data_IF_112521206998
#
_entry.id   IF_112521206998
#
_cell.length_a   1.000
_cell.length_b   1.000
_cell.length_c   1.000
_cell.angle_alpha   90.00
_cell.angle_beta   90.00
_cell.angle_gamma   90.00
#
_symmetry.space_group_name_H-M   'P 1'
#
loop_
_entity.id
_entity.type
_entity.pdbx_description
1 polymer ?
#
# COMPACT_ATOMS: atom_id res chain seq x y z
N UNK A 1 35.26 28.79 24.09
CA UNK A 1 33.93 29.01 24.75
C UNK A 1 33.03 29.91 23.85
N UNK A 2 32.48 28.16 23.05
CA UNK A 2 31.65 29.01 21.75
C UNK A 2 30.24 29.35 22.72
N UNK A 3 29.53 30.51 22.41
CA UNK A 3 28.37 30.90 23.16
C UNK A 3 27.57 29.69 22.84
N UNK A 4 26.38 29.68 23.72
CA UNK A 4 24.79 29.10 23.39
C UNK A 4 24.40 29.92 22.42
N UNK A 5 23.96 28.93 21.03
CA UNK A 5 22.67 29.22 20.47
C UNK A 5 21.34 29.76 20.25
N UNK A 6 21.05 29.14 21.72
CA UNK A 6 19.66 28.85 22.15
C UNK A 6 19.57 29.78 23.18
N UNK A 7 19.78 31.13 23.24
CA UNK A 7 19.91 31.92 24.80
C UNK A 7 18.94 32.05 24.98
N UNK A 8 17.56 32.78 24.46
CA UNK A 8 16.37 32.65 24.61
C UNK A 8 15.26 31.96 24.42
N UNK A 9 14.70 31.14 24.86
CA UNK A 9 13.91 30.32 24.36
C UNK A 9 12.24 30.30 24.72
N UNK A 10 11.58 30.50 24.16
CA UNK A 10 9.94 30.83 24.18
C UNK A 10 10.01 29.55 24.67
N UNK A 11 8.21 29.50 25.28
CA UNK A 11 7.85 28.17 25.71
C UNK A 11 6.59 27.92 24.56
N UNK A 12 6.46 27.14 23.71
CA UNK A 12 5.88 26.62 23.12
C UNK A 12 4.43 25.86 23.50
N UNK A 13 4.08 26.52 22.67
CA UNK A 13 2.34 26.18 22.78
C UNK A 13 1.40 25.16 21.36
N UNK A 14 2.44 25.06 20.81
CA UNK A 14 2.31 23.89 19.54
C UNK A 14 3.67 23.49 19.48
N UNK A 15 3.47 22.43 19.05
CA UNK A 15 4.51 21.49 17.70
C UNK A 15 5.21 22.02 16.93
N UNK A 16 4.38 22.83 15.96
CA UNK A 16 4.73 23.68 14.88
C UNK A 16 5.39 25.10 15.29
N UNK A 17 5.11 25.81 15.81
CA UNK A 17 5.91 26.93 17.09
C UNK A 17 7.40 26.12 17.59
N UNK A 18 7.68 25.46 17.78
CA UNK A 18 8.72 24.65 18.09
C UNK A 18 9.24 24.11 17.35
N UNK A 19 9.03 23.74 16.17
CA UNK A 19 9.56 23.55 15.01
C UNK A 19 9.85 24.70 14.15
N UNK A 20 9.12 25.70 13.84
CA UNK A 20 9.57 26.83 13.01
C UNK A 20 10.38 27.46 14.03
N UNK A 21 10.59 27.65 15.55
CA UNK A 21 11.65 28.23 16.04
C UNK A 21 13.50 27.39 15.96
N UNK A 22 13.40 26.11 15.81
CA UNK A 22 14.20 25.68 15.79
C UNK A 22 15.25 25.45 14.25
N UNK A 23 13.82 25.74 13.09
CA UNK A 23 14.30 26.15 11.59
C UNK A 23 15.15 27.78 11.73
N UNK A 24 14.55 28.31 12.12
CA UNK A 24 15.28 29.71 12.26
C UNK A 24 16.60 29.49 12.95
N UNK A 25 16.66 28.89 14.10
CA UNK A 25 18.47 28.36 14.85
C UNK A 25 19.15 27.85 13.73
N UNK A 26 18.90 27.21 12.63
CA UNK A 26 19.38 26.47 12.19
C UNK A 26 20.33 26.95 11.01
N UNK A 27 19.37 27.59 10.31
CA UNK A 27 19.08 28.81 9.26
C UNK A 27 20.94 29.63 9.88
N UNK A 28 20.30 30.32 10.98
CA UNK A 28 21.23 31.21 11.60
C UNK A 28 22.71 30.58 11.90
N UNK A 29 22.94 29.50 11.99
CA UNK A 29 23.97 28.45 12.21
C UNK A 29 24.81 28.12 11.04
N UNK A 30 23.83 27.93 10.13
CA UNK A 30 24.82 27.89 8.94
C UNK A 30 25.15 28.72 7.97
N UNK A 31 24.65 29.82 8.06
CA UNK A 31 25.20 31.39 8.00
C UNK A 31 26.73 31.66 8.08
N UNK A 32 26.18 31.58 9.93
CA UNK A 32 27.81 31.36 10.47
C UNK A 32 28.75 30.79 10.43
N UNK A 33 28.52 29.38 10.12
CA UNK A 33 29.35 28.42 9.58
C UNK A 33 29.73 28.46 8.09
N UNK A 34 29.22 28.92 7.65
CA UNK A 34 29.69 29.57 5.78
C UNK A 34 30.55 31.08 5.77
N UNK A 35 30.36 31.52 6.70
CA UNK A 35 31.27 32.80 7.19
C UNK A 35 32.11 32.67 7.45
N UNK A 36 32.45 31.44 8.29
CA UNK A 36 33.53 30.98 9.03
C UNK A 36 34.30 30.21 7.74
N UNK A 37 34.27 30.49 6.74
CA UNK A 37 34.95 29.02 5.89
C UNK A 37 34.65 28.03 6.00
N UNK A 38 33.84 27.05 6.72
CA UNK A 38 32.95 26.43 6.48
C UNK A 38 31.91 25.90 5.36
N UNK A 39 32.39 25.87 4.53
CA UNK A 39 31.51 26.15 3.29
C UNK A 39 30.91 24.27 3.19
N UNK A 40 31.93 23.23 3.27
CA UNK A 40 31.50 21.43 3.04
C UNK A 40 30.43 21.08 4.45
N UNK A 41 29.26 20.96 4.18
CA UNK A 41 28.32 20.51 5.08
C UNK A 41 27.94 21.08 5.90
N UNK A 42 28.25 22.67 5.68
CA UNK A 42 27.43 23.82 6.70
C UNK A 42 26.21 23.17 7.06
N UNK A 43 25.15 22.89 6.30
CA UNK A 43 24.05 22.97 6.77
C UNK A 43 24.14 21.60 8.02
N UNK A 44 24.39 20.59 7.54
CA UNK A 44 24.54 19.47 8.59
C UNK A 44 25.24 19.90 9.71
N UNK A 45 26.27 20.54 10.36
CA UNK A 45 27.04 20.38 10.91
C UNK A 45 26.12 21.60 11.91
N UNK A 46 25.05 22.61 11.47
CA UNK A 46 24.05 23.53 12.09
C UNK A 46 23.52 22.82 12.46
N UNK A 47 22.68 22.35 11.79
CA UNK A 47 21.80 21.07 12.22
C UNK A 47 22.05 20.26 13.59
N UNK A 48 22.85 19.71 13.57
CA UNK A 48 23.70 18.58 14.66
C UNK A 48 24.14 19.45 15.45
N UNK A 49 24.60 20.18 15.62
CA UNK A 49 25.06 21.26 16.86
C UNK A 49 24.22 22.12 17.60
N UNK A 50 22.53 22.10 16.51
CA UNK A 50 21.51 22.81 17.54
C UNK A 50 20.72 22.03 17.86
N UNK A 51 20.60 20.74 17.44
CA UNK A 51 19.73 19.31 18.06
C UNK A 51 20.31 18.96 19.59
N UNK A 52 22.04 18.83 19.37
CA UNK A 52 22.87 18.59 20.30
C UNK A 52 22.64 19.64 21.73
N UNK A 53 22.64 20.84 21.20
CA UNK A 53 22.19 22.09 22.22
C UNK A 53 20.77 22.12 22.89
N UNK A 54 19.70 21.58 21.83
CA UNK A 54 18.36 21.43 22.33
C UNK A 54 18.51 20.65 23.27
N UNK A 55 18.70 19.14 23.03
CA UNK A 55 18.83 17.43 24.05
C UNK A 55 19.03 18.64 25.41
N UNK A 56 19.81 19.50 25.74
CA UNK A 56 20.35 19.83 27.19
C UNK A 56 18.92 20.53 27.43
N UNK A 57 17.73 21.30 27.00
CA UNK A 57 17.21 22.10 27.39
C UNK A 57 16.19 21.11 28.56
N UNK A 58 15.80 21.89 29.39
CA UNK A 58 14.89 21.39 30.66
C UNK A 58 13.51 21.07 29.68
N UNK A 59 12.48 20.31 29.85
CA UNK A 59 11.52 20.27 29.29
C UNK A 59 10.27 21.08 29.74
N UNK A 60 10.52 21.38 30.78
CA UNK A 60 9.41 22.56 31.65
C UNK A 60 9.77 23.85 31.37
N UNK A 61 10.89 24.02 30.48
CA UNK A 61 11.54 25.64 30.48
C UNK A 61 10.83 25.81 29.10
N UNK A 62 10.92 24.46 28.21
CA UNK A 62 10.61 24.59 26.53
C UNK A 62 9.25 24.42 26.27
N UNK A 63 8.16 23.58 26.80
CA UNK A 63 7.14 23.01 26.50
C UNK A 63 5.94 23.45 27.52
N UNK A 64 5.03 24.15 26.96
CA UNK A 64 3.94 24.62 27.65
C UNK A 64 3.32 23.76 28.13
N UNK A 65 2.98 24.10 29.80
CA UNK A 65 2.32 22.99 30.96
C UNK A 65 1.40 21.80 30.37
N UNK A 66 0.41 22.66 29.50
CA UNK A 66 -1.28 21.63 28.79
C UNK A 66 -0.30 20.48 28.01
N UNK A 67 1.05 20.51 27.83
CA UNK A 67 1.42 19.69 26.38
C UNK A 67 2.84 19.01 26.94
N UNK A 68 3.37 19.30 27.89
CA UNK A 68 3.99 18.33 28.87
C UNK A 68 3.71 16.73 28.54
N UNK A 69 4.27 15.82 28.18
CA UNK A 69 4.03 14.66 28.35
C UNK A 69 4.70 14.23 30.11
N UNK A 70 3.40 13.86 30.77
CA UNK A 70 4.03 13.96 32.34
C UNK A 70 4.57 12.48 32.49
N UNK A 71 5.68 12.42 33.73
CA UNK A 71 6.46 11.30 33.97
C UNK A 71 5.76 9.65 33.74
N UNK A 72 4.59 9.78 34.49
CA UNK A 72 3.60 8.52 34.43
C UNK A 72 3.49 8.13 32.86
N UNK A 73 3.24 9.07 32.09
CA UNK A 73 2.17 9.13 30.78
C UNK A 73 3.91 8.51 30.13
N UNK A 74 5.00 9.16 30.35
CA UNK A 74 5.89 8.87 29.36
C UNK A 74 6.72 7.14 29.74
N UNK A 75 6.50 6.62 31.44
CA UNK A 75 6.64 5.56 31.50
C UNK A 75 5.86 4.40 30.72
N UNK A 76 4.46 4.52 30.98
CA UNK A 76 3.40 3.84 30.32
C UNK A 76 3.81 3.93 28.54
N UNK A 77 3.93 5.07 27.85
CA UNK A 77 4.76 4.89 26.58
C UNK A 77 5.68 4.02 26.25
N UNK A 78 6.72 3.82 27.18
CA UNK A 78 7.94 3.53 27.35
C UNK A 78 7.60 1.72 27.23
N UNK A 79 6.95 1.24 28.00
CA UNK A 79 6.48 0.04 28.67
C UNK A 79 5.69 -0.53 27.08
N UNK A 80 4.73 0.35 26.41
CA UNK A 80 4.40 -0.44 25.31
C UNK A 80 5.31 -0.59 24.65
N UNK A 81 5.71 0.56 24.20
CA UNK A 81 7.11 0.75 22.86
C UNK A 81 8.34 -0.46 23.00
N UNK A 82 8.56 -1.07 24.40
CA UNK A 82 9.26 -2.25 24.83
C UNK A 82 9.53 -3.63 24.29
N UNK A 83 7.67 -4.47 23.77
CA UNK A 83 7.72 -5.59 23.37
C UNK A 83 7.76 -5.64 21.73
N UNK A 84 7.84 -3.86 21.32
CA UNK A 84 7.54 -3.50 19.40
C UNK A 84 8.75 -3.57 18.86
N UNK A 85 8.67 -3.74 17.63
CA UNK A 85 9.73 -4.16 16.75
C UNK A 85 10.12 -2.49 16.40
N UNK A 86 11.81 -2.84 16.23
CA UNK A 86 12.59 -1.42 15.80
C UNK A 86 11.42 -0.39 15.03
N UNK A 87 10.71 -0.80 13.78
CA UNK A 87 10.20 0.19 13.09
C UNK A 87 9.17 0.45 13.54
N UNK A 88 8.58 -0.29 14.46
CA UNK A 88 7.26 0.34 15.01
C UNK A 88 7.71 1.24 16.21
N UNK A 89 8.55 1.06 17.00
CA UNK A 89 9.07 1.96 18.17
C UNK A 89 9.65 3.43 17.33
N UNK A 90 9.88 3.52 16.32
CA UNK A 90 10.58 4.39 15.54
C UNK A 90 9.32 5.69 15.12
N UNK A 91 7.86 4.46 14.15
CA UNK A 91 6.92 5.50 13.87
C UNK A 91 6.46 5.74 14.74
N UNK A 92 5.92 5.28 16.11
CA UNK A 92 5.22 5.74 17.32
C UNK A 92 5.90 7.04 17.76
N UNK A 93 7.75 7.14 17.80
CA UNK A 93 8.21 8.13 18.32
C UNK A 93 8.21 9.38 17.25
N UNK A 94 7.97 9.03 16.11
CA UNK A 94 8.12 10.24 15.23
C UNK A 94 6.36 10.70 15.38
N UNK A 95 5.26 10.37 15.46
CA UNK A 95 4.30 10.24 16.34
C UNK A 95 3.92 11.41 17.25
N UNK A 96 4.70 10.75 18.07
CA UNK A 96 4.52 12.05 19.55
C UNK A 96 5.63 13.11 18.49
N UNK A 97 6.24 13.18 17.78
CA UNK A 97 6.90 14.72 17.21
C UNK A 97 6.14 15.44 16.43
N UNK A 98 5.04 15.04 15.95
CA UNK A 98 4.07 15.26 15.23
C UNK A 98 2.94 16.02 16.25
N UNK A 99 2.74 15.53 17.28
CA UNK A 99 1.05 15.68 18.20
C UNK A 99 1.93 16.10 19.08
N UNK A 100 3.08 16.16 19.73
CA UNK A 100 3.22 16.25 21.01
C UNK A 100 4.78 17.21 21.36
N UNK A 101 5.70 17.23 19.91
CA UNK A 101 6.72 18.20 20.12
C UNK A 101 8.20 17.53 19.75
N UNK A 102 9.17 17.94 19.85
CA UNK A 102 10.24 17.22 19.64
C UNK A 102 11.28 17.11 21.00
N UNK A 103 10.63 18.13 21.85
CA UNK A 103 11.21 18.13 22.88
C UNK A 103 10.39 16.75 23.93
N UNK A 104 9.52 16.51 24.23
CA UNK A 104 8.91 15.77 25.01
C UNK A 104 8.81 14.48 23.90
N UNK A 105 8.95 13.80 22.45
CA UNK A 105 9.04 12.55 22.12
C UNK A 105 11.31 12.70 22.38
N UNK A 106 12.30 13.16 22.33
CA UNK A 106 13.38 13.23 22.73
C UNK A 106 13.69 13.05 24.34
N UNK A 107 12.29 13.45 25.11
CA UNK A 107 12.17 13.07 26.71
C UNK A 107 11.88 11.65 26.73
N UNK A 108 10.85 11.19 26.00
CA UNK A 108 10.60 9.80 25.45
C UNK A 108 11.78 8.50 25.52
N UNK A 109 12.85 9.12 24.40
CA UNK A 109 13.73 8.11 23.91
C UNK A 109 14.55 8.09 25.11
N UNK A 110 15.16 9.18 25.43
CA UNK A 110 15.69 9.57 26.78
C UNK A 110 15.66 8.42 27.54
N UNK A 111 13.84 8.08 28.48
CA UNK A 111 14.02 7.62 29.15
C UNK A 111 13.85 5.61 28.54
N UNK A 112 13.32 5.31 27.65
CA UNK A 112 13.90 3.96 26.78
C UNK A 112 15.07 3.47 26.84
N UNK A 113 16.51 4.17 27.19
CA UNK A 113 18.02 3.85 27.82
C UNK A 113 18.41 3.02 26.89
N UNK A 114 17.78 3.38 25.19
CA UNK A 114 18.31 1.86 24.50
C UNK A 114 19.17 2.82 23.28
N UNK A 115 20.66 2.82 23.30
CA UNK A 115 21.67 3.60 22.44
C UNK A 115 21.60 3.45 21.20
N UNK A 116 21.03 2.21 20.31
CA UNK A 116 20.82 2.48 19.06
C UNK A 116 19.28 3.53 18.47
N UNK A 117 18.39 2.82 19.25
CA UNK A 117 16.83 3.79 19.48
C UNK A 117 17.68 5.63 19.21
N UNK A 118 18.38 5.89 20.18
CA UNK A 118 18.82 7.25 20.39
C UNK A 118 19.10 7.71 19.25
N UNK A 119 20.29 6.54 18.94
CA UNK A 119 21.03 7.10 17.98
C UNK A 119 20.20 6.92 16.30
N UNK A 120 19.32 6.43 15.84
CA UNK A 120 17.97 6.14 14.84
C UNK A 120 17.32 7.44 14.62
N UNK A 121 17.02 7.69 16.06
CA UNK A 121 16.07 9.17 16.40
C UNK A 121 16.67 9.90 15.95
N UNK A 122 18.03 10.27 16.85
CA UNK A 122 18.56 11.51 16.32
C UNK A 122 18.85 11.71 15.10
N UNK A 123 18.86 10.94 14.34
CA UNK A 123 19.47 11.12 12.71
C UNK A 123 18.03 11.34 12.06
N UNK A 124 16.77 10.81 12.16
CA UNK A 124 15.59 11.46 11.57
C UNK A 124 15.42 12.75 12.15
N UNK A 125 15.72 12.95 13.22
CA UNK A 125 15.45 14.15 13.68
C UNK A 125 16.10 15.69 12.96
N UNK A 126 17.50 14.92 12.90
CA UNK A 126 18.05 16.18 12.36
C UNK A 126 17.77 15.99 10.69
N UNK A 127 17.10 15.18 9.61
CA UNK A 127 16.80 15.13 8.15
C UNK A 127 15.77 16.00 8.62
N UNK A 128 14.90 15.87 10.25
CA UNK A 128 13.39 16.74 9.84
C UNK A 128 13.21 17.78 9.88
N UNK A 129 14.51 18.68 10.68
CA UNK A 129 14.70 19.50 10.94
C UNK A 129 15.03 20.48 9.68
N UNK A 130 15.95 19.54 8.83
CA UNK A 130 16.44 20.44 7.73
C UNK A 130 15.58 20.63 6.07
N UNK A 131 14.24 19.86 6.61
CA UNK A 131 13.53 19.46 5.46
C UNK A 131 11.94 20.02 5.15
N UNK A 132 11.95 21.00 6.64
CA UNK A 132 10.13 21.06 6.71
C UNK A 132 9.11 20.47 7.43
N UNK A 133 9.63 18.97 7.02
CA UNK A 133 9.00 17.97 7.07
C UNK A 133 9.07 16.69 7.60
N UNK A 134 8.23 15.97 8.89
CA UNK A 134 8.70 14.76 9.53
C UNK A 134 8.81 13.87 8.14
N UNK A 135 10.30 13.71 7.48
CA UNK A 135 10.17 13.16 6.60
C UNK A 135 9.99 11.56 7.16
N UNK A 136 8.96 10.21 6.98
CA UNK A 136 9.08 9.79 5.45
C UNK A 136 8.19 9.60 4.44
N UNK A 137 6.89 10.60 4.37
CA UNK A 137 5.60 10.31 3.83
C UNK A 137 5.47 11.81 2.64
N UNK A 138 6.61 11.19 1.62
CA UNK A 138 5.56 12.20 0.46
C UNK A 138 4.48 12.38 0.07
N UNK A 139 3.79 13.20 0.50
CA UNK A 139 2.57 13.15 -0.25
C UNK A 139 2.14 12.34 -2.03
N UNK A 140 1.80 11.13 -1.35
CA UNK A 140 1.74 10.78 -3.27
C UNK A 140 2.90 9.39 -2.89
N UNK A 141 3.40 9.07 -1.92
CA UNK A 141 4.76 7.68 -1.36
C UNK A 141 3.40 6.60 -1.14
N UNK A 142 4.10 5.29 -1.61
CA UNK A 142 3.17 4.10 -1.35
C UNK A 142 3.04 4.03 0.06
N UNK A 143 4.24 4.58 0.96
CA UNK A 143 3.73 4.53 2.61
C UNK A 143 3.04 5.79 2.94
N UNK A 144 3.12 6.86 2.65
CA UNK A 144 1.74 7.69 2.95
C UNK A 144 0.43 7.44 2.26
N UNK A 145 0.13 6.31 1.06
CA UNK A 145 -1.09 6.21 0.65
C UNK A 145 -1.49 5.28 2.06
N UNK A 146 -1.16 4.37 2.71
CA UNK A 146 -1.05 3.28 3.39
C UNK A 146 -1.66 3.62 4.66
N UNK A 147 -0.88 5.22 5.22
CA UNK A 147 -1.29 5.76 6.44
C UNK A 147 -2.27 6.31 6.14
N UNK A 148 -2.74 6.73 5.05
CA UNK A 148 -3.85 7.99 4.83
C UNK A 148 -5.04 7.29 4.42
N UNK A 149 -5.21 5.90 4.97
CA UNK A 149 -6.90 5.30 4.29
C UNK A 149 -7.86 5.30 5.87
N UNK A 150 -9.06 5.07 5.60
CA UNK A 150 -10.15 5.04 6.45
C UNK A 150 -10.85 3.19 6.43
N UNK A 151 -10.41 2.35 7.64
CA UNK A 151 -11.09 1.42 7.26
C UNK A 151 -12.34 1.30 7.64
N UNK A 152 -13.64 0.30 6.72
CA UNK A 152 -14.58 -0.10 7.41
C UNK A 152 -14.99 -1.27 7.19
N UNK A 153 -15.54 -1.57 8.01
CA UNK A 153 -16.85 -2.90 7.95
C UNK A 153 -17.85 -2.78 7.13
N UNK A 154 -17.88 -3.81 6.33
CA UNK A 154 -19.47 -3.93 5.50
C UNK A 154 -19.79 -5.17 5.51
N UNK A 155 -21.35 -4.71 6.25
CA UNK A 155 -22.30 -5.85 5.97
C UNK A 155 -23.19 -6.03 4.74
N UNK A 156 -23.14 -6.68 3.82
CA UNK A 156 -24.34 -6.97 3.12
C UNK A 156 -25.69 -8.08 3.27
N UNK A 157 -26.50 -7.61 2.82
CA UNK A 157 -28.24 -8.28 2.99
C UNK A 157 -27.92 -9.65 2.71
N UNK A 158 -28.46 -10.64 3.36
CA UNK A 158 -28.16 -12.03 3.40
C UNK A 158 -29.19 -12.47 2.60
N UNK A 159 -29.35 -13.34 1.46
CA UNK A 159 -30.04 -13.91 0.78
C UNK A 159 -31.11 -14.94 1.81
N UNK A 160 -32.51 -15.29 1.09
CA UNK A 160 -33.47 -15.23 2.23
C UNK A 160 -33.71 -16.88 1.79
N UNK A 161 -33.36 -17.89 0.39
CA UNK A 161 -33.58 -19.07 0.18
C UNK A 161 -32.44 -18.98 -1.33
N UNK A 162 -32.60 -20.76 -1.42
CA UNK A 162 -31.93 -21.50 -2.71
C UNK A 162 -31.75 -20.19 -3.82
N UNK A 163 -32.59 -19.96 -4.52
CA UNK A 163 -33.45 -19.62 -5.59
C UNK A 163 -33.14 -17.81 -5.23
N UNK A 164 -33.06 -17.36 -4.10
CA UNK A 164 -32.29 -16.06 -3.93
C UNK A 164 -30.89 -15.84 -4.27
N UNK A 165 -29.89 -17.20 -3.58
CA UNK A 165 -28.88 -17.26 -3.84
C UNK A 165 -28.51 -16.65 -5.33
N UNK A 166 -28.78 -17.87 -6.05
CA UNK A 166 -28.45 -17.34 -7.77
C UNK A 166 -29.14 -15.83 -8.47
N UNK A 167 -30.09 -15.84 -8.06
CA UNK A 167 -30.42 -14.00 -8.84
C UNK A 167 -29.81 -13.00 -7.90
N UNK A 168 -29.55 -13.22 -6.53
CA UNK A 168 -28.33 -12.42 -5.94
C UNK A 168 -26.93 -12.87 -6.62
N UNK A 169 -26.40 -13.39 -6.59
CA UNK A 169 -25.22 -13.46 -7.34
C UNK A 169 -24.76 -12.93 -8.79
N UNK A 170 -26.03 -12.94 -9.44
CA UNK A 170 -25.76 -11.80 -10.88
C UNK A 170 -25.69 -10.40 -10.76
N UNK A 171 -26.83 -10.36 -9.65
CA UNK A 171 -27.60 -8.74 -9.27
C UNK A 171 -26.22 -8.44 -8.52
N UNK A 172 -25.46 -9.36 -7.62
CA UNK A 172 -23.93 -8.78 -7.11
C UNK A 172 -23.64 -8.49 -7.99
N UNK A 173 -22.69 -9.29 -8.48
CA UNK A 173 -22.04 -9.00 -10.10
C UNK A 173 -22.17 -7.65 -10.91
N UNK A 174 -23.73 -7.44 -11.13
CA UNK A 174 -23.32 -5.84 -12.01
C UNK A 174 -23.55 -5.19 -11.04
N UNK A 175 -24.24 -5.18 -9.71
CA UNK A 175 -23.77 -3.73 -8.87
C UNK A 175 -22.25 -3.79 -8.20
N UNK A 176 -21.42 -4.72 -8.44
CA UNK A 176 -20.32 -4.60 -8.32
C UNK A 176 -19.48 -3.86 -9.34
N UNK A 177 -19.92 -4.55 -11.03
CA UNK A 177 -19.26 -3.92 -11.91
C UNK A 177 -19.53 -2.27 -11.51
N UNK A 178 -20.94 -1.88 -11.11
CA UNK A 178 -20.73 -0.37 -11.34
C UNK A 178 -20.32 0.32 -10.43
N UNK A 179 -20.42 -0.66 -9.03
CA UNK A 179 -19.27 0.40 -7.87
C UNK A 179 -17.71 0.68 -8.68
N UNK A 180 -17.27 -0.89 -9.29
CA UNK A 180 -15.63 -0.68 -9.67
C UNK A 180 -16.01 0.95 -10.71
N UNK A 181 -16.90 1.22 -11.59
CA UNK A 181 -16.97 1.83 -12.89
C UNK A 181 -17.16 3.16 -12.07
N UNK A 182 -18.02 3.41 -10.82
CA UNK A 182 -17.47 4.85 -9.96
C UNK A 182 -16.66 4.97 -9.41
N UNK A 183 -15.62 3.76 -8.54
CA UNK A 183 -14.65 3.76 -8.02
C UNK A 183 -13.66 4.27 -8.98
N UNK A 184 -13.62 4.47 -10.55
CA UNK A 184 -12.55 4.79 -10.95
C UNK A 184 -12.08 6.37 -10.70
N UNK A 185 -12.97 6.83 -10.14
CA UNK A 185 -12.71 8.61 -9.61
C UNK A 185 -12.05 8.56 -8.82
N UNK A 186 -11.22 7.54 -8.19
CA UNK A 186 -9.89 7.67 -6.98
C UNK A 186 -9.55 8.06 -8.12
N UNK A 187 -8.82 7.51 -9.05
CA UNK A 187 -7.67 8.10 -9.76
C UNK A 187 -7.16 9.62 -10.21
N UNK A 188 -6.27 9.91 -9.92
CA UNK A 188 -5.60 11.36 -9.95
C UNK A 188 -4.90 10.87 -11.67
N UNK A 189 -5.28 12.26 -12.45
CA UNK A 189 -5.35 12.25 -13.98
C UNK A 189 -5.25 10.97 -14.54
N UNK A 190 -4.51 11.00 -15.76
CA UNK A 190 -5.41 9.63 -17.07
C UNK A 190 -4.92 8.37 -16.86
N UNK A 191 -4.16 8.24 -15.94
CA UNK A 191 -3.75 7.01 -16.17
C UNK A 191 -3.15 6.55 -14.12
N UNK A 192 -3.93 7.47 -13.88
CA UNK A 192 -3.79 7.17 -12.42
C UNK A 192 -2.52 7.75 -12.18
N UNK A 193 -2.07 8.80 -12.20
CA UNK A 193 0.02 8.53 -12.27
C UNK A 193 0.14 8.83 -10.86
N UNK A 194 -1.01 9.17 -9.57
CA UNK A 194 -0.20 8.89 -8.10
C UNK A 194 -0.46 7.27 -7.84
N UNK A 195 -1.05 6.57 -8.49
CA UNK A 195 -1.07 5.35 -8.05
C UNK A 195 -2.28 5.18 -6.82
N UNK A 196 -3.41 6.17 -7.03
CA UNK A 196 -4.29 5.55 -5.97
C UNK A 196 -5.34 4.36 -5.98
N UNK A 197 -5.20 3.68 -4.75
CA UNK A 197 -6.27 2.52 -4.77
C UNK A 197 -6.79 2.72 -3.07
N UNK A 198 -7.64 1.63 -3.37
CA UNK A 198 -8.39 0.96 -2.28
C UNK A 198 -8.42 0.01 -2.18
N UNK A 199 -8.84 -1.00 -0.83
CA UNK A 199 -8.69 -2.16 -0.71
C UNK A 199 -9.54 -3.22 -0.18
N UNK A 200 -10.24 -4.24 -0.50
CA UNK A 200 -11.30 -5.01 -0.07
C UNK A 200 -10.38 -6.02 0.15
N UNK A 201 -11.52 -6.44 1.15
CA UNK A 201 -10.65 -8.24 2.00
C UNK A 201 -11.59 -8.59 3.04
N UNK A 202 -11.42 -9.70 2.96
CA UNK A 202 -12.26 -10.69 3.56
C UNK A 202 -11.46 -11.93 4.30
N UNK A 203 -11.81 -11.48 5.89
CA UNK A 203 -11.01 -11.96 7.09
C UNK A 203 -11.51 -12.36 7.79
N UNK A 204 -11.10 -13.19 8.82
CA UNK A 204 -11.48 -14.18 9.61
C UNK A 204 -10.33 -13.82 10.71
N UNK A 205 -10.80 -13.06 11.74
CA UNK A 205 -9.37 -12.76 13.35
C UNK A 205 -9.54 -14.28 14.04
N UNK A 206 -8.10 -14.11 14.48
CA UNK A 206 -8.18 -15.77 15.01
C UNK A 206 -8.71 -16.07 16.82
N UNK A 207 -9.42 -15.26 16.86
CA UNK A 207 -10.72 -15.35 17.76
C UNK A 207 -11.88 -15.41 17.65
N UNK A 208 -12.47 -15.30 16.34
CA UNK A 208 -13.68 -15.04 15.86
C UNK A 208 -13.79 -16.46 15.09
N UNK A 209 -15.10 -16.59 14.93
CA UNK A 209 -16.21 -17.71 14.03
C UNK A 209 -16.71 -16.66 12.84
N UNK A 210 -16.71 -15.61 12.83
CA UNK A 210 -17.04 -14.44 11.63
C UNK A 210 -15.86 -13.91 11.01
N UNK A 211 -16.52 -14.38 9.58
CA UNK A 211 -16.00 -14.03 8.23
C UNK A 211 -16.49 -12.46 8.05
N UNK A 212 -15.60 -11.38 8.22
CA UNK A 212 -15.59 -10.12 8.07
C UNK A 212 -15.57 -9.70 6.45
N UNK A 213 -16.23 -8.81 5.66
CA UNK A 213 -15.35 -8.08 4.68
C UNK A 213 -15.50 -6.60 5.36
N UNK A 214 -13.90 -6.13 4.55
CA UNK A 214 -13.08 -4.37 4.83
C UNK A 214 -13.15 -3.83 3.55
N UNK A 215 -13.21 -2.63 3.70
CA UNK A 215 -12.28 -2.20 3.03
C UNK A 215 -11.63 -0.94 3.34
N UNK A 216 -10.12 -0.86 2.99
CA UNK A 216 -10.14 0.33 3.11
C UNK A 216 -9.63 1.63 2.13
N UNK A 217 -10.11 2.35 2.46
CA UNK A 217 -10.06 3.61 1.26
C UNK A 217 -9.12 4.74 1.85
N UNK A 218 -9.06 5.55 1.06
CA UNK A 218 -8.39 6.89 1.19
C UNK A 218 -9.19 8.03 1.60
N UNK A 219 -9.00 8.91 2.88
CA UNK A 219 -9.85 9.60 3.21
C UNK A 219 -10.03 10.55 2.48
N UNK A 220 -9.63 11.36 1.21
CA UNK A 220 -9.86 11.89 0.19
C UNK A 220 -11.78 11.42 -0.60
N UNK A 221 -12.06 9.94 -0.53
CA UNK A 221 -12.96 9.19 -0.96
C UNK A 221 -14.04 8.63 -0.30
N UNK A 222 -14.13 8.66 0.96
CA UNK A 222 -15.13 8.45 2.27
C UNK A 222 -16.60 8.27 1.51
N UNK A 223 -16.34 9.50 1.16
CA UNK A 223 -17.67 9.85 0.53
C UNK A 223 -18.62 9.27 -0.37
N UNK A 224 -17.57 9.36 -1.59
CA UNK A 224 -17.87 8.41 -3.12
C UNK A 224 -18.12 7.16 -2.21
N UNK A 225 -16.76 6.44 -1.80
CA UNK A 225 -17.57 5.32 -1.70
C UNK A 225 -18.62 4.25 -1.01
N UNK A 226 -19.11 5.43 0.23
CA UNK A 226 -19.89 5.19 0.84
C UNK A 226 -21.42 5.23 -0.26
N UNK A 227 -21.28 6.47 -1.05
CA UNK A 227 -22.84 6.96 -1.95
C UNK A 227 -22.71 5.64 -2.75
N UNK A 228 -21.31 4.71 -3.56
CA UNK A 228 -21.79 3.49 -4.15
C UNK A 228 -22.15 2.50 -3.91
N UNK A 229 -21.36 2.05 -2.36
CA UNK A 229 -22.13 0.94 -1.96
C UNK A 229 -23.75 1.04 -1.70
N UNK A 230 -24.08 2.69 -1.25
CA UNK A 230 -25.37 2.48 -0.49
C UNK A 230 -26.45 2.50 -2.10
N UNK A 231 -26.43 3.10 -3.18
CA UNK A 231 -26.91 3.06 -4.43
C UNK A 231 -26.95 1.69 -4.65
N UNK A 232 -26.35 0.72 -4.66
CA UNK A 232 -26.65 -0.75 -5.23
C UNK A 232 -27.36 -1.82 -4.10
N UNK A 233 -26.70 -0.92 -2.84
CA UNK A 233 -27.01 -2.34 -1.47
C UNK A 233 -27.63 -0.96 -0.18
N UNK A 234 -28.95 -0.93 -0.68
CA UNK A 234 -29.36 0.49 0.02
C UNK A 234 -29.96 -0.11 1.51
N UNK A 235 -29.48 -1.28 2.09
CA UNK A 235 -29.64 -2.24 3.23
C UNK A 235 -28.02 -2.43 3.74
N UNK A 236 -27.63 -2.35 2.99
CA UNK A 236 -26.06 -2.48 3.84
C UNK A 236 -25.53 -1.76 4.63
N UNK A 237 -24.40 -2.29 5.48
CA UNK A 237 -24.25 -1.47 6.60
C UNK A 237 -22.84 -1.12 6.49
N UNK A 238 -22.24 -0.06 6.57
CA UNK A 238 -21.02 0.29 6.65
C UNK A 238 -20.71 0.83 7.63
N UNK A 239 -19.90 0.20 8.41
CA UNK A 239 -19.21 1.13 9.78
C UNK A 239 -17.50 1.30 9.82
N UNK A 240 -17.61 2.66 9.87
CA UNK A 240 -15.73 3.18 9.92
C UNK A 240 -15.34 2.37 11.65
N UNK A 241 -14.11 1.53 11.19
CA UNK A 241 -13.33 0.88 12.41
C UNK A 241 -12.31 1.68 12.89
N UNK A 242 -11.87 1.87 13.97
CA UNK A 242 -10.78 2.48 14.45
C UNK A 242 -9.80 1.28 15.13
N UNK A 243 -10.13 0.71 15.17
CA UNK A 243 -9.40 -0.67 15.52
C UNK A 243 -8.74 -1.99 14.73
N UNK A 244 -7.77 -2.27 14.47
CA UNK A 244 -7.76 -2.93 13.17
C UNK A 244 -7.87 -4.53 13.98
N UNK A 245 -8.17 -5.38 13.04
CA UNK A 245 -7.95 -7.24 13.36
C UNK A 245 -7.37 -7.54 13.26
N UNK A 246 -7.00 -8.97 14.42
CA UNK A 246 -5.71 -9.61 14.47
C UNK A 246 -6.31 -10.96 13.78
N UNK A 247 -5.06 -11.77 12.33
CA UNK A 247 -5.56 -13.35 12.09
C UNK A 247 -4.44 -13.27 13.03
N UNK A 248 -3.75 -13.30 13.51
CA UNK A 248 -2.00 -13.98 13.84
C UNK A 248 -2.27 -13.78 14.92
N UNK A 249 -1.50 -15.48 15.24
CA UNK A 249 -1.88 -16.86 16.32
C UNK A 249 -0.53 -15.77 17.49
N UNK A 250 -0.68 -15.27 18.49
CA UNK A 250 0.70 -14.73 18.88
C UNK A 250 2.03 -16.10 19.08
N UNK A 251 1.61 -17.04 19.15
CA UNK A 251 2.58 -18.01 19.47
C UNK A 251 2.70 -19.15 18.25
N UNK A 252 2.04 -18.78 17.52
CA UNK A 252 1.76 -19.60 15.83
C UNK A 252 3.15 -19.43 14.97
N UNK A 253 2.09 -20.04 13.88
CA UNK A 253 3.11 -20.19 12.87
C UNK A 253 2.45 -19.12 11.35
N UNK A 254 3.34 -18.19 10.79
CA UNK A 254 2.11 -17.41 9.67
C UNK A 254 2.79 -18.19 8.70
N UNK A 255 1.93 -17.94 6.89
CA UNK A 255 2.04 -18.12 5.25
C UNK A 255 1.58 -17.08 4.99
N UNK A 256 2.01 -16.67 3.71
CA UNK A 256 1.70 -15.54 3.02
C UNK A 256 2.07 -16.09 1.30
N UNK A 257 1.30 -15.09 0.28
CA UNK A 257 1.60 -15.36 -1.06
C UNK A 257 0.60 -14.46 -1.54
N UNK A 258 1.26 -13.98 -2.91
CA UNK A 258 0.65 -13.00 -3.96
C UNK A 258 0.33 -13.72 -5.07
N UNK A 259 -0.79 -13.85 -5.55
CA UNK A 259 -1.30 -13.51 -6.66
C UNK A 259 -0.36 -12.89 -8.09
N UNK A 260 -0.38 -14.06 -9.28
CA UNK A 260 0.37 -13.59 -10.18
C UNK A 260 -0.13 -14.22 -11.85
N UNK A 261 -0.36 -13.93 -13.03
CA UNK A 261 -0.87 -14.61 -13.71
C UNK A 261 0.16 -15.50 -14.65
N UNK A 262 -0.77 -16.69 -14.80
CA UNK A 262 -0.06 -17.89 -15.24
C UNK A 262 0.65 -17.02 -16.72
N UNK A 263 -0.29 -16.25 -16.91
CA UNK A 263 0.32 -15.73 -19.08
C UNK A 263 0.16 -14.42 -18.83
N UNK A 264 0.75 -13.65 -20.62
CA UNK A 264 0.62 -12.21 -20.47
C UNK A 264 -0.67 -11.86 -19.80
N UNK A 265 -0.97 -11.19 -19.22
CA UNK A 265 -2.14 -10.07 -18.74
C UNK A 265 -2.35 -9.38 -19.89
N UNK A 266 -2.81 -9.63 -21.17
CA UNK A 266 -3.56 -9.18 -22.00
C UNK A 266 -4.47 -10.77 -22.47
N UNK A 267 -3.82 -12.04 -22.00
CA UNK A 267 -5.08 -12.80 -22.23
C UNK A 267 -6.02 -13.07 -20.84
N UNK A 268 -7.47 -13.35 -20.63
CA UNK A 268 -8.15 -13.10 -19.35
C UNK A 268 -8.20 -14.52 -18.67
N UNK A 269 -8.53 -14.19 -17.36
CA UNK A 269 -9.27 -15.61 -16.71
C UNK A 269 -10.91 -16.12 -17.24
N UNK A 270 -11.31 -17.09 -16.33
CA UNK A 270 -12.87 -17.21 -16.65
C UNK A 270 -13.27 -15.61 -16.20
N UNK A 271 -14.56 -15.37 -16.55
CA UNK A 271 -15.26 -14.17 -16.34
C UNK A 271 -16.51 -14.60 -15.58
N UNK A 272 -17.28 -14.18 -15.07
CA UNK A 272 -18.47 -14.67 -14.60
C UNK A 272 -19.80 -15.20 -15.32
N UNK A 273 -19.73 -14.85 -16.81
CA UNK A 273 -20.41 -15.14 -17.83
C UNK A 273 -20.40 -16.80 -18.09
N UNK A 274 -18.53 -17.25 -17.54
CA UNK A 274 -18.30 -19.07 -17.65
C UNK A 274 -18.15 -19.53 -16.77
N UNK A 275 -18.18 -18.75 -15.35
CA UNK A 275 -18.74 -19.53 -14.07
C UNK A 275 -20.40 -19.61 -14.23
N UNK A 276 -20.51 -21.41 -13.68
CA UNK A 276 -22.10 -21.41 -13.04
C UNK A 276 -22.45 -21.01 -11.72
N UNK A 277 -21.84 -21.49 -11.05
CA UNK A 277 -22.10 -20.97 -9.66
C UNK A 277 -21.17 -20.32 -9.18
N UNK A 278 -22.06 -19.71 -8.04
CA UNK A 278 -21.01 -18.24 -7.01
C UNK A 278 -20.03 -18.77 -6.58
N UNK A 279 -18.53 -17.91 -7.52
CA UNK A 279 -17.18 -18.75 -6.76
C UNK A 279 -16.74 -18.12 -5.89
N UNK A 280 -17.75 -17.16 -5.09
CA UNK A 280 -17.27 -16.65 -3.52
C UNK A 280 -17.33 -18.33 -2.32
N UNK A 281 -18.75 -18.96 -2.97
CA UNK A 281 -19.05 -20.07 -1.96
C UNK A 281 -17.60 -20.87 -1.97
N UNK A 282 -17.00 -21.32 -2.85
CA UNK A 282 -15.67 -22.08 -2.49
C UNK A 282 -15.10 -21.08 -1.66
N UNK A 283 -14.78 -19.94 -2.07
CA UNK A 283 -13.51 -18.95 -0.67
C UNK A 283 -13.77 -19.37 0.67
N UNK A 284 -15.01 -18.95 0.65
CA UNK A 284 -16.10 -18.47 2.17
C UNK A 284 -16.15 -19.89 2.97
N UNK A 285 -15.90 -21.02 2.24
CA UNK A 285 -15.91 -22.46 2.90
C UNK A 285 -14.73 -22.93 3.29
N UNK A 286 -13.71 -22.22 2.70
CA UNK A 286 -12.25 -22.46 3.14
C UNK A 286 -12.21 -21.84 5.01
N UNK A 287 -12.85 -20.77 4.86
CA UNK A 287 -12.71 -19.92 6.34
C UNK A 287 -14.19 -20.62 6.87
N UNK A 288 -15.15 -21.05 6.50
CA UNK A 288 -15.38 -21.58 7.64
C UNK A 288 -15.27 -23.04 8.37
N UNK A 289 -13.99 -23.63 7.85
CA UNK A 289 -13.49 -24.66 8.64
C UNK A 289 -12.19 -24.26 9.16
N UNK A 290 -11.90 -23.15 9.36
CA UNK A 290 -10.92 -22.35 10.59
C UNK A 290 -11.58 -22.45 11.67
N UNK A 291 -10.66 -22.79 12.80
CA UNK A 291 -10.80 -22.86 14.04
C UNK A 291 -10.95 -21.50 14.75
N UNK A 292 -11.92 -21.52 15.38
CA UNK A 292 -12.48 -20.36 15.86
C UNK A 292 -11.50 -19.80 17.27
N UNK A 293 -10.61 -20.54 17.93
CA UNK A 293 -9.19 -19.85 18.22
C UNK A 293 -8.13 -20.44 18.06
N UNK A 294 -7.23 -19.16 17.37
CA UNK A 294 -5.54 -19.85 17.05
C UNK A 294 -5.56 -19.98 15.63
N UNK A 295 -6.16 -20.15 14.97
CA UNK A 295 -6.55 -20.04 13.30
C UNK A 295 -7.02 -18.37 12.54
N UNK A 296 -6.60 -18.09 11.92
CA UNK A 296 -7.14 -16.65 11.19
C UNK A 296 -6.45 -16.57 10.08
N UNK A 297 -7.12 -16.10 9.01
CA UNK A 297 -6.76 -15.65 7.35
C UNK A 297 -7.26 -14.46 6.57
N UNK A 298 -6.86 -13.98 6.02
CA UNK A 298 -7.43 -12.91 5.44
C UNK A 298 -6.97 -12.94 3.72
N UNK A 299 -7.94 -12.76 2.79
CA UNK A 299 -7.59 -12.44 1.11
C UNK A 299 -7.77 -10.71 1.12
N UNK A 300 -6.62 -10.21 0.55
CA UNK A 300 -6.54 -8.58 0.43
C UNK A 300 -6.96 -8.43 -1.32
N UNK A 301 -7.73 -7.82 -1.74
CA UNK A 301 -7.09 -7.09 -3.20
C UNK A 301 -7.17 -5.70 -2.84
N UNK A 302 -5.80 -5.30 -3.77
CA UNK A 302 -5.15 -3.68 -3.80
C UNK A 302 -5.70 -3.54 -4.91
N UNK A 303 -6.48 -2.93 -4.81
CA UNK A 303 -7.39 -1.95 -6.54
C UNK A 303 -7.04 -1.10 -7.01
N UNK A 304 -6.49 -0.56 -7.97
CA UNK A 304 -6.01 0.85 -8.50
C UNK A 304 -6.43 1.30 -9.90
N UNK A 305 -7.68 2.08 -10.22
CA UNK A 305 -7.57 2.34 -11.93
C UNK A 305 -6.68 2.23 -12.39
N UNK A 306 -6.21 2.09 -13.65
CA UNK A 306 -5.14 2.09 -14.42
C UNK A 306 -5.56 3.30 -15.92
N UNK A 307 -6.34 3.51 -15.94
CA UNK A 307 -7.13 4.47 -16.86
C UNK A 307 -6.69 3.58 -18.22
N UNK A 308 -6.31 4.55 -19.06
CA UNK A 308 -6.01 4.35 -20.71
C UNK A 308 -5.26 3.45 -21.24
N UNK A 309 -3.66 3.46 -19.91
CA UNK A 309 -2.59 1.96 -20.13
C UNK A 309 -2.77 1.45 -20.78
N UNK A 310 -3.45 0.45 -20.29
CA UNK A 310 -3.77 -1.49 -20.74
C UNK A 310 -4.38 -1.29 -22.24
N UNK A 311 -5.27 -0.25 -21.74
CA UNK A 311 -6.34 -0.66 -22.79
C UNK A 311 -5.47 -0.19 -24.42
N UNK A 312 -4.56 0.70 -24.10
CA UNK A 312 -4.00 1.45 -25.48
C UNK A 312 -2.87 0.01 -25.73
N UNK A 313 -2.24 -0.48 -24.72
CA UNK A 313 -1.56 -1.76 -25.09
C UNK A 313 -2.08 -2.49 -25.25
N UNK A 314 -3.11 -3.12 -25.08
CA UNK A 314 -3.80 -4.62 -25.56
C UNK A 314 -4.63 -4.28 -26.50
N UNK A 315 -4.61 -2.77 -27.59
CA UNK A 315 -5.44 -2.45 -28.28
C UNK A 315 -3.50 -2.68 -29.51
N UNK A 316 -2.77 -2.55 -29.18
CA UNK A 316 -1.02 -2.90 -29.65
C UNK A 316 -1.04 -4.25 -30.02
N UNK A 317 -1.15 -4.74 -28.90
CA UNK A 317 -1.12 -6.58 -29.37
C UNK A 317 -2.04 -7.11 -29.35
N UNK A 318 -3.40 -6.37 -29.77
CA UNK A 318 -4.72 -7.42 -30.81
C UNK A 318 -4.52 -6.61 -32.32
N UNK A 319 -3.62 -5.54 -32.39
CA UNK A 319 -3.54 -5.31 -33.85
C UNK A 319 -2.66 -5.94 -34.20
N UNK A 320 -1.35 -6.16 -33.65
CA UNK A 320 -0.34 -7.46 -34.06
C UNK A 320 -0.64 -8.75 -34.51
N UNK A 321 -1.60 -9.37 -33.27
CA UNK A 321 -2.03 -10.38 -33.36
C UNK A 321 -3.15 -11.17 -34.59
N UNK A 322 -4.15 -9.42 -35.06
CA UNK A 322 -4.73 -9.91 -36.27
C UNK A 322 -3.83 -9.99 -37.06
N UNK A 323 -2.88 -9.39 -37.12
CA UNK A 323 -1.64 -9.31 -38.42
C UNK A 323 -1.41 -10.90 -38.74
N UNK A 324 -1.32 -11.50 -37.87
CA UNK A 324 -1.02 -12.94 -37.50
C UNK A 324 0.58 -13.56 -36.73
N UNK A 325 0.54 -12.45 -35.80
CA UNK A 325 1.73 -12.54 -34.43
C UNK A 325 1.05 -13.52 -33.81
N UNK A 326 1.52 -14.37 -32.92
CA UNK A 326 1.47 -14.99 -31.81
C UNK A 326 1.02 -14.06 -30.62
N UNK A 327 0.23 -14.18 -29.91
CA UNK A 327 0.35 -13.52 -28.52
C UNK A 327 1.16 -13.03 -28.59
N UNK A 328 2.21 -14.31 -27.56
CA UNK A 328 3.75 -13.63 -26.98
C UNK A 328 4.09 -13.25 -27.22
N UNK A 329 4.57 -13.38 -29.19
CA UNK A 329 5.51 -12.60 -29.50
C UNK A 329 5.14 -10.74 -29.45
N UNK A 330 3.69 -10.78 -29.57
CA UNK A 330 3.27 -9.07 -29.90
C UNK A 330 3.11 -9.08 -28.67
N UNK A 331 3.36 -9.61 -27.70
CA UNK A 331 3.45 -8.78 -25.81
C UNK A 331 4.71 -8.48 -25.64
N UNK A 332 5.45 -9.66 -25.89
CA UNK A 332 7.21 -9.82 -25.86
C UNK A 332 7.82 -8.48 -26.70
N UNK A 333 7.62 -7.96 -27.87
CA UNK A 333 7.81 -7.03 -29.10
C UNK A 333 6.96 -6.04 -28.19
N UNK A 334 6.26 -5.55 -28.09
CA UNK A 334 5.57 -4.86 -27.32
C UNK A 334 6.54 -4.26 -25.99
N UNK A 335 6.77 -5.12 -25.18
CA UNK A 335 7.64 -4.89 -24.03
C UNK A 335 9.05 -4.48 -24.48
N UNK A 336 9.66 -4.99 -25.20
CA UNK A 336 10.96 -4.51 -26.34
C UNK A 336 11.02 -3.56 -26.41
N UNK A 337 10.17 -3.01 -27.46
CA UNK A 337 10.15 -1.39 -28.23
C UNK A 337 9.94 -0.60 -27.19
N UNK A 338 9.15 -0.88 -26.19
CA UNK A 338 8.51 0.27 -25.03
C UNK A 338 9.91 -0.20 -24.33
N UNK A 339 10.56 -0.57 -23.88
CA UNK A 339 11.74 -0.22 -22.90
C UNK A 339 13.00 0.34 -23.65
N UNK A 340 13.02 -0.11 -25.23
CA UNK A 340 13.70 0.85 -25.90
C UNK A 340 13.67 1.83 -25.96
N UNK A 341 12.52 2.76 -26.72
CA UNK A 341 11.76 4.05 -26.63
C UNK A 341 12.41 4.59 -25.42
N UNK A 342 12.21 4.07 -24.06
CA UNK A 342 12.56 4.46 -22.61
C UNK A 342 13.47 4.94 -22.35
N UNK A 343 14.56 4.15 -22.98
CA UNK A 343 15.97 4.17 -23.28
C UNK A 343 16.49 5.29 -23.76
N UNK A 344 16.03 5.09 -25.44
CA UNK A 344 16.52 6.17 -26.43
C UNK A 344 15.83 7.78 -25.68
N UNK A 345 14.86 7.68 -25.60
CA UNK A 345 13.94 8.84 -24.46
C UNK A 345 15.09 9.60 -23.07
N UNK A 346 15.49 8.81 -22.56
CA UNK A 346 16.67 9.20 -21.15
C UNK A 346 17.90 9.11 -22.42
N UNK A 347 18.31 8.42 -22.96
CA UNK A 347 19.82 9.01 -23.69
C UNK A 347 19.36 9.99 -24.63
N UNK A 348 18.43 10.37 -25.28
CA UNK A 348 18.48 11.91 -25.98
C UNK A 348 18.22 13.09 -24.64
N UNK A 349 17.92 12.73 -23.44
CA UNK A 349 17.59 14.03 -22.38
C UNK A 349 19.31 13.98 -21.70
N UNK A 350 19.99 13.32 -22.39
CA UNK A 350 21.61 12.75 -21.64
C UNK A 350 22.64 12.94 -22.90
N UNK A 351 22.00 13.52 -24.22
CA UNK A 351 22.90 14.21 -25.31
C UNK A 351 23.83 13.36 -25.64
N UNK A 352 23.29 11.65 -26.04
CA UNK A 352 23.44 10.74 -27.16
C UNK A 352 23.33 10.74 -28.76
N UNK A 353 23.54 11.30 -29.56
CA UNK A 353 22.97 10.68 -30.75
C UNK A 353 23.75 9.07 -31.07
N UNK A 354 22.85 8.59 -31.31
CA UNK A 354 23.10 7.09 -32.18
C UNK A 354 22.09 5.91 -33.11
N UNK A 355 21.86 6.23 -34.43
CA UNK A 355 21.42 5.14 -34.93
C UNK A 355 20.52 4.51 -35.21
N UNK A 356 19.81 4.36 -36.52
CA UNK A 356 18.10 3.92 -36.48
C UNK A 356 19.01 2.51 -36.77
N UNK A 357 18.04 1.51 -36.04
CA UNK A 357 18.14 0.00 -36.73
C UNK A 357 17.44 -0.62 -37.46
N UNK A 358 17.52 -0.68 -38.75
CA UNK A 358 16.72 -1.83 -39.75
C UNK A 358 15.85 -2.85 -39.01
N UNK A 359 14.46 -2.46 -39.06
CA UNK A 359 13.50 -3.05 -39.25
C UNK A 359 13.46 -4.94 -39.65
N UNK A 360 14.40 -5.48 -39.23
CA UNK A 360 14.25 -7.02 -40.04
C UNK A 360 12.43 -7.74 -39.60
N UNK A 361 12.02 -6.94 -41.72
CA UNK A 361 10.63 -8.17 -41.37
C UNK A 361 11.19 -9.60 -41.09
N UNK A 362 11.02 -9.84 -40.12
CA UNK A 362 10.59 -11.15 -40.15
C UNK A 362 9.69 -11.88 -40.99
N UNK A 363 9.97 -13.00 -42.22
CA UNK A 363 9.45 -13.75 -42.88
C UNK A 363 8.58 -14.57 -42.37
N UNK A 364 7.24 -14.27 -42.79
CA UNK A 364 5.89 -15.30 -43.10
C UNK A 364 5.94 -16.64 -42.73
N UNK A 365 6.39 -17.66 -42.23
CA UNK A 365 5.92 -18.74 -42.41
C UNK A 365 4.55 -18.43 -41.67
N UNK A 366 3.65 -19.36 -42.52
CA UNK A 366 2.39 -19.73 -42.88
C UNK A 366 1.22 -19.13 -41.52
N UNK A 367 0.79 -17.73 -41.43
CA UNK A 367 -0.14 -17.16 -39.83
C UNK A 367 -1.22 -18.05 -40.38
N UNK A 368 -1.03 -18.90 -39.53
CA UNK A 368 -2.95 -19.24 -39.28
C UNK A 368 -3.32 -18.11 -37.85
N UNK A 369 -4.17 -16.92 -38.55
CA UNK A 369 -4.68 -16.37 -37.55
C UNK A 369 -5.64 -16.86 -36.40
N UNK A 370 -4.99 -16.14 -34.80
CA UNK A 370 -5.86 -16.85 -34.10
C UNK A 370 -7.00 -16.48 -33.49
N UNK A 371 -8.16 -16.54 -33.94
CA UNK A 371 -9.44 -16.20 -34.08
C UNK A 371 -10.16 -16.00 -32.31
N UNK A 372 -9.89 -16.96 -31.88
CA UNK A 372 -10.34 -17.25 -30.79
C UNK A 372 -9.40 -16.32 -29.69
N UNK A 373 -7.85 -15.94 -29.40
CA UNK A 373 -7.35 -15.32 -28.92
C UNK A 373 -7.65 -13.64 -29.64
N UNK A 374 -8.19 -13.67 -30.56
CA UNK A 374 -8.41 -12.07 -31.07
C UNK A 374 -9.99 -11.88 -30.54
N UNK A 375 -10.50 -12.55 -29.99
CA UNK A 375 -12.23 -12.81 -29.78
C UNK A 375 -12.00 -12.37 -28.20
N UNK A 376 -10.63 -13.22 -27.53
CA UNK A 376 -10.78 -12.90 -25.91
C UNK A 376 -10.05 -11.71 -25.76
N UNK A 377 -9.37 -11.12 -26.25
CA UNK A 377 -8.53 -10.08 -26.00
C UNK A 377 -9.21 -8.74 -26.40
N UNK A 378 -9.87 -9.30 -27.73
CA UNK A 378 -10.71 -7.75 -28.14
C UNK A 378 -12.29 -7.56 -26.89
N UNK A 379 -12.70 -8.65 -26.65
CA UNK A 379 -13.70 -8.45 -25.37
C UNK A 379 -12.80 -7.70 -23.82
N UNK A 380 -11.60 -8.20 -23.57
CA UNK A 380 -11.08 -7.47 -22.58
C UNK A 380 -10.98 -6.35 -22.64
N UNK A 381 -10.09 -5.61 -23.60
CA UNK A 381 -10.27 -4.01 -24.17
C UNK A 381 -11.97 -2.97 -24.35
N UNK A 382 -13.06 -4.51 -24.09
CA UNK A 382 -14.19 -3.13 -24.18
C UNK A 382 -14.89 -2.76 -22.94
N UNK A 383 -13.69 -3.29 -21.61
CA UNK A 383 -14.38 -3.41 -20.44
C UNK A 383 -12.96 -2.31 -19.95
N UNK A 384 -13.42 -1.33 -18.96
CA UNK A 384 -11.92 -0.27 -18.28
C UNK A 384 -11.48 -1.54 -17.55
N UNK A 385 -9.93 -0.95 -17.18
CA UNK A 385 -9.21 -1.99 -16.76
C UNK A 385 -8.47 -1.52 -15.31
N UNK A 386 -8.62 -2.11 -14.06
CA UNK A 386 -8.23 -1.90 -12.79
C UNK A 386 -6.95 -2.95 -13.02
N UNK A 387 -6.16 -2.05 -12.13
CA UNK A 387 -4.44 -2.63 -11.13
C UNK A 387 -4.66 -3.50 -10.15
N UNK A 388 -5.06 -4.94 -9.65
CA UNK A 388 -4.98 -5.17 -8.81
C UNK A 388 -4.06 -6.77 -8.27
N UNK A 389 -4.11 -6.28 -7.37
CA UNK A 389 -2.97 -7.27 -6.68
C UNK A 389 -3.85 -8.28 -5.78
N UNK A 390 -3.59 -9.14 -5.75
CA UNK A 390 -4.48 -10.21 -4.79
C UNK A 390 -3.41 -10.62 -3.70
N UNK A 391 -3.54 -10.91 -2.37
CA UNK A 391 -2.69 -11.23 -1.11
C UNK A 391 -3.36 -11.63 -0.38
N UNK A 392 -2.74 -12.90 0.26
CA UNK A 392 -3.25 -13.71 0.79
C UNK A 392 -2.44 -14.42 2.10
N UNK A 393 -2.83 -13.95 3.43
CA UNK A 393 -2.50 -14.16 4.83
C UNK A 393 -3.09 -15.54 5.54
N UNK A 394 -2.54 -16.14 6.11
CA UNK A 394 -2.46 -17.33 7.36
C UNK A 394 -1.94 -17.16 8.72
N UNK A 395 -2.00 -17.69 9.39
CA UNK A 395 -1.98 -17.96 10.62
C UNK A 395 -2.91 -18.70 11.30
N UNK A 396 -2.02 -19.74 12.39
CA UNK A 396 -2.34 -20.94 12.84
C UNK A 396 -1.36 -21.53 13.95
N UNK A 397 -1.65 -22.42 15.02
CA UNK A 397 -1.50 -22.77 15.76
C UNK A 397 0.17 -23.23 15.74
N UNK A 398 0.62 -23.55 14.42
CA UNK A 398 1.98 -24.12 14.26
C UNK A 398 2.21 -23.65 12.29
N UNK A 399 3.33 -23.60 11.74
CA UNK A 399 3.71 -22.88 10.85
C UNK A 399 3.22 -23.79 9.44
N UNK A 400 2.99 -25.63 9.92
CA UNK A 400 2.60 -26.41 9.12
C UNK A 400 1.07 -26.40 8.51
N UNK A 401 0.59 -25.81 9.73
CA UNK A 401 -0.69 -25.64 9.36
C UNK A 401 -1.37 -24.56 8.55
N UNK A 402 -0.63 -23.08 9.01
CA UNK A 402 -0.66 -22.05 8.42
C UNK A 402 -0.53 -21.93 6.77
N UNK A 403 0.58 -22.99 6.65
CA UNK A 403 1.09 -23.50 4.90
C UNK A 403 -0.41 -24.00 4.32
N UNK A 404 -0.75 -25.13 4.83
CA UNK A 404 -1.74 -25.84 4.64
C UNK A 404 -3.00 -25.54 4.85
N UNK A 405 -3.23 -24.18 5.37
CA UNK A 405 -5.17 -23.06 5.02
C UNK A 405 -4.65 -22.30 4.15
N UNK A 406 -3.39 -22.02 3.81
CA UNK A 406 -2.82 -21.03 2.63
C UNK A 406 -2.76 -21.64 1.58
N UNK A 407 -2.42 -23.03 1.36
CA UNK A 407 -2.90 -23.53 0.09
C UNK A 407 -4.48 -24.13 -0.21
N UNK A 408 -5.27 -24.39 0.55
CA UNK A 408 -6.62 -24.85 0.45
C UNK A 408 -7.32 -23.63 0.28
N UNK A 409 -6.81 -21.73 0.35
CA UNK A 409 -7.28 -20.63 -0.63
C UNK A 409 -6.95 -20.76 -1.49
N UNK A 410 -5.60 -20.84 -1.82
CA UNK A 410 -4.30 -20.80 -3.15
C UNK A 410 -5.65 -22.33 -4.07
N UNK A 411 -6.33 -23.11 -3.62
CA UNK A 411 -6.57 -23.80 -4.41
C UNK A 411 -7.99 -23.46 -4.93
N UNK A 412 -8.75 -22.60 -3.90
CA UNK A 412 -9.84 -22.10 -4.33
C UNK A 412 -10.13 -21.31 -5.62
N UNK A 413 -9.15 -20.46 -6.05
CA UNK A 413 -8.96 -19.87 -7.04
C UNK A 413 -8.68 -20.46 -8.49
N UNK A 414 -8.25 -22.12 -8.23
CA UNK A 414 -8.26 -22.72 -9.64
C UNK A 414 -9.78 -22.91 -10.08
N UNK A 415 -10.74 -22.29 -9.92
CA UNK A 415 -12.07 -22.39 -10.44
C UNK A 415 -11.97 -20.71 -11.48
N UNK A 416 -11.03 -20.27 -11.49
CA UNK A 416 -11.02 -19.02 -12.39
C UNK A 416 -10.08 -19.18 -13.60
N UNK A 417 -9.32 -20.53 -13.76
CA UNK A 417 -8.23 -21.26 -14.73
C UNK A 417 -9.13 -21.14 -15.77
N UNK A 418 -8.76 -20.32 -17.08
CA UNK A 418 -9.17 -20.56 -18.61
C UNK A 418 -8.04 -21.17 -19.47
N UNK A 419 -7.91 -22.74 -19.47
CA UNK A 419 -6.82 -23.22 -19.94
C UNK A 419 -6.56 -23.26 -20.76
N UNK A 420 -7.03 -22.62 -22.07
CA UNK A 420 -6.36 -21.81 -23.17
C UNK A 420 -5.94 -20.34 -23.34
N UNK A 421 -6.29 -19.86 -22.02
CA UNK A 421 -5.63 -18.29 -21.60
C UNK A 421 -4.74 -17.93 -20.33
N UNK A 422 -5.36 -17.75 -19.51
CA UNK A 422 -4.69 -17.67 -18.10
C UNK A 422 -5.57 -18.01 -16.51
N UNK A 423 -4.26 -18.10 -15.86
CA UNK A 423 -5.22 -19.19 -14.65
C UNK A 423 -3.95 -17.50 -13.35
N UNK A 424 -4.57 -18.09 -12.40
CA UNK A 424 -3.44 -17.63 -10.91
C UNK A 424 -2.86 -18.60 -10.31
N UNK A 425 -1.66 -18.05 -10.08
CA UNK A 425 -0.55 -18.97 -9.84
C UNK A 425 -0.03 -18.16 -8.14
N UNK A 426 0.25 -18.64 -7.34
CA UNK A 426 0.40 -18.00 -5.90
C UNK A 426 2.19 -18.22 -5.42
N UNK A 427 2.55 -17.18 -5.42
CA UNK A 427 4.43 -16.94 -5.25
C UNK A 427 4.16 -16.93 -3.67
N UNK A 428 5.01 -17.78 -2.85
CA UNK A 428 4.70 -17.54 -1.29
C UNK A 428 5.77 -16.45 -0.94
N UNK A 429 5.32 -15.69 0.12
CA UNK A 429 6.36 -14.78 0.55
C UNK A 429 6.82 -15.30 1.89
N UNK A 430 8.09 -15.12 2.39
CA UNK A 430 8.27 -15.04 3.60
C UNK A 430 8.12 -14.09 4.69
N UNK A 431 6.88 -14.01 5.67
CA UNK A 431 6.38 -13.18 6.16
C UNK A 431 7.22 -12.60 7.08
N UNK A 432 8.54 -13.46 7.60
CA UNK A 432 9.74 -12.75 8.09
C UNK A 432 10.95 -12.54 7.46
N UNK A 433 10.93 -11.09 6.76
CA UNK A 433 11.97 -10.32 6.58
C UNK A 433 10.99 -8.44 6.32
N UNK A 434 11.12 -8.13 6.95
CA UNK A 434 11.52 -6.55 6.89
C UNK A 434 11.52 -5.56 8.21
#
# INVERSE_FOLDING_TARGET
>A
MEGTFLSEMPKFKTPEEELDYLRVHVAKREQELIDKGHFKNANENAVREIVREYKEKPLEKVVHKNNIISKNEAEKIVLALKPELHDTVMEELLGIVVTKGIRNAISVVEMMANPHIDDDFHRILVQYLKTGKVLGLKEGTPLYKSLNMTLFEITLPSPKDEADKQKSFKEFIGAMEQFYAGMQSISEGKNNEKENYFTLEVALSNNSDEVIIYAAVPHKYLSLFEKQILSFYHDAKIHEITDDYNIFNEKGGSAGAYASFSERSVLPIKTYDQIEHDPMNVILNVFSKLKTEGEGAAIQLVIAPAGTKFINEFHLILDDVKNGMSVKHAADNFYKFNKAFLKVSKDLLFGVKKKEETKEKYMAGKRVVDEDAIEKIGNKTKSTIMKTNIRVITSAPTKERADAILQEIESSFNQFTESTSNSFIFEAYSIFLT
#
